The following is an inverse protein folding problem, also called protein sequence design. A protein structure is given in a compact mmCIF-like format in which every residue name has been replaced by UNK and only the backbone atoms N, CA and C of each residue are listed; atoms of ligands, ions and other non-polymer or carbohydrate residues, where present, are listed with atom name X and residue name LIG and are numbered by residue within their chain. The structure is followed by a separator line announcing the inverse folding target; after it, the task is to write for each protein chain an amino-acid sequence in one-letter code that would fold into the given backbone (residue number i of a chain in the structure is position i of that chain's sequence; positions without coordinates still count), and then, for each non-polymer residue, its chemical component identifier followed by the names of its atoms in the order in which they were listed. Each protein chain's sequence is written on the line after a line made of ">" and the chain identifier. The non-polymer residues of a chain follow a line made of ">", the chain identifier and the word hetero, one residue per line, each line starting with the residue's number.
data_IF_731860653573
#
_entry.id   IF_731860653573
#
_cell.length_a   1.000
_cell.length_b   1.000
_cell.length_c   1.000
_cell.angle_alpha   90.00
_cell.angle_beta   90.00
_cell.angle_gamma   90.00
#
_symmetry.space_group_name_H-M   'P 1'
#
loop_
_entity.id
_entity.type
_entity.pdbx_description
1 polymer ?
#
# COMPACT_ATOMS: atom_id res chain seq x y z
N UNK A 1 22.22 11.08 -9.19
CA UNK A 1 21.54 11.00 -8.79
C UNK A 1 21.36 10.45 -8.64
N UNK A 2 20.82 10.20 -8.17
CA UNK A 2 20.09 9.67 -8.09
C UNK A 2 19.31 9.45 -7.86
N UNK A 3 19.40 9.38 -7.68
CA UNK A 3 18.16 9.08 -7.49
C UNK A 3 17.03 8.51 -7.40
N UNK A 4 17.14 8.70 -7.15
CA UNK A 4 16.30 8.10 -7.42
C UNK A 4 15.31 7.49 -7.64
N UNK A 5 15.59 7.17 -7.80
CA UNK A 5 14.58 6.10 -7.10
C UNK A 5 13.75 6.15 -6.57
N UNK A 6 13.56 6.31 -5.89
CA UNK A 6 12.43 6.32 -4.93
C UNK A 6 11.80 6.77 -5.37
N UNK A 7 11.73 7.84 -5.52
CA UNK A 7 10.64 8.40 -5.50
C UNK A 7 10.11 8.69 -5.85
N UNK A 8 9.94 7.64 -7.01
CA UNK A 8 9.32 7.19 -7.60
C UNK A 8 8.34 6.14 -7.33
N UNK A 9 8.89 5.98 -6.32
CA UNK A 9 8.03 4.74 -5.69
C UNK A 9 6.43 5.32 -5.25
N UNK A 10 6.29 5.95 -4.70
CA UNK A 10 4.91 7.00 -4.07
C UNK A 10 3.98 6.99 -5.09
N UNK A 11 5.06 7.74 -6.39
CA UNK A 11 3.62 8.12 -7.29
C UNK A 11 3.10 7.56 -8.08
N UNK A 12 4.55 6.33 -8.18
CA UNK A 12 3.96 5.03 -9.34
C UNK A 12 2.87 4.02 -8.52
N UNK A 13 2.24 4.32 -7.13
CA UNK A 13 1.92 3.21 -7.01
C UNK A 13 0.27 3.68 -6.66
N UNK A 14 -0.74 2.60 -6.73
CA UNK A 14 -2.01 3.34 -7.60
C UNK A 14 -2.69 4.01 -6.28
N UNK A 15 -2.06 3.64 -4.86
CA UNK A 15 -2.98 3.82 -3.74
C UNK A 15 -1.57 4.58 -3.11
N UNK A 16 -2.32 5.59 -2.64
CA UNK A 16 -1.39 7.11 -2.17
C UNK A 16 -1.17 6.48 -0.92
N UNK A 17 -0.04 7.40 -0.14
CA UNK A 17 -0.24 7.32 1.49
C UNK A 17 -1.61 7.60 2.04
N UNK A 18 -1.74 7.17 3.49
CA UNK A 18 -2.99 7.67 3.54
C UNK A 18 -4.52 7.06 3.52
N UNK A 19 -4.30 6.50 2.22
CA UNK A 19 -5.46 6.01 1.68
C UNK A 19 -6.08 5.06 2.87
N UNK A 20 -7.13 4.90 2.90
CA UNK A 20 -8.19 3.53 3.40
C UNK A 20 -8.60 2.96 2.54
N UNK A 21 -8.34 1.84 2.73
CA UNK A 21 -8.66 0.57 1.62
C UNK A 21 -9.50 -0.76 2.28
N UNK A 22 -9.76 -1.09 1.83
CA UNK A 22 -11.38 -2.08 2.38
C UNK A 22 -10.52 -3.94 1.88
N UNK A 23 -9.95 -4.35 2.27
CA UNK A 23 -9.53 -5.95 2.06
C UNK A 23 -11.14 -6.51 1.29
N UNK A 24 -11.33 -7.08 0.28
CA UNK A 24 -12.84 -7.39 -0.08
C UNK A 24 -13.54 -8.79 0.25
N UNK A 25 -12.52 -9.62 0.67
CA UNK A 25 -12.61 -11.00 1.02
C UNK A 25 -13.05 -11.42 2.58
N UNK A 26 -11.96 -10.22 3.57
CA UNK A 26 -12.70 -10.27 4.93
C UNK A 26 -13.43 -9.03 5.30
N UNK A 27 -13.48 -7.97 4.72
CA UNK A 27 -13.79 -6.98 5.07
C UNK A 27 -13.16 -6.38 5.93
N UNK A 28 -11.90 -6.29 6.32
CA UNK A 28 -11.10 -5.40 6.97
C UNK A 28 -10.66 -4.06 6.66
N UNK A 29 -10.19 -3.27 7.38
CA UNK A 29 -9.88 -2.01 6.73
C UNK A 29 -8.31 -1.70 7.19
N UNK A 30 -7.49 -0.49 5.90
CA UNK A 30 -6.39 -0.74 6.47
C UNK A 30 -6.32 1.01 5.73
N UNK A 31 -5.11 0.88 6.06
CA UNK A 31 -4.63 3.02 5.72
C UNK A 31 -2.96 2.08 5.47
N UNK A 32 -2.91 3.16 3.97
CA UNK A 32 -1.63 2.73 3.23
C UNK A 32 -0.76 3.25 3.97
N UNK A 33 0.54 3.26 4.26
CA UNK A 33 1.25 4.10 5.16
C UNK A 33 2.52 4.56 3.73
N UNK A 34 2.98 3.74 3.24
CA UNK A 34 3.81 3.81 1.82
C UNK A 34 3.96 2.50 0.70
N UNK A 35 4.42 2.97 0.00
CA UNK A 35 4.70 2.16 -1.11
C UNK A 35 6.51 1.95 -0.88
N UNK A 36 7.46 0.94 -0.52
CA UNK A 36 8.65 0.27 -0.34
C UNK A 36 9.01 -0.32 -1.20
N UNK A 37 10.36 -0.62 -1.05
CA UNK A 37 11.19 -1.45 -2.52
C UNK A 37 11.52 -2.62 -1.25
N UNK A 38 11.52 -3.86 -1.41
CA UNK A 38 11.98 -4.81 -0.70
C UNK A 38 13.69 -4.85 -1.07
N UNK A 39 14.53 -4.73 0.24
CA UNK A 39 15.83 -4.63 -0.79
C UNK A 39 16.68 -5.61 -0.95
N UNK A 40 16.05 -7.10 -0.90
CA UNK A 40 16.69 -8.07 -1.60
C UNK A 40 16.56 -8.43 -2.92
N UNK A 41 15.38 -7.70 -3.77
CA UNK A 41 15.20 -8.29 -4.56
C UNK A 41 14.64 -6.59 -5.44
N UNK A 42 14.87 -5.41 -4.90
CA UNK A 42 13.97 -4.49 -5.39
C UNK A 42 12.70 -4.17 -5.38
N UNK A 43 11.86 -5.29 -5.09
CA UNK A 43 10.45 -5.83 -5.84
C UNK A 43 10.16 -4.36 -4.64
N UNK A 44 8.77 -3.40 -5.45
CA UNK A 44 8.02 -3.04 -4.49
C UNK A 44 6.99 -3.51 -3.80
N UNK A 45 6.51 -3.24 -2.42
CA UNK A 45 5.75 -3.96 -1.94
C UNK A 45 4.96 -2.58 -0.85
N UNK A 46 3.72 -2.66 -0.65
CA UNK A 46 3.30 -1.62 -0.22
C UNK A 46 3.37 -1.99 1.60
N UNK A 47 3.76 -0.89 2.54
CA UNK A 47 3.54 -1.17 3.90
C UNK A 47 1.99 -0.47 4.07
N UNK A 48 1.06 -1.58 5.06
CA UNK A 48 0.03 -0.73 5.39
C UNK A 48 -0.78 -0.93 6.46
N UNK A 49 -1.21 -0.70 7.30
CA UNK A 49 -1.80 -0.79 9.00
C UNK A 49 -3.62 -1.31 8.84
N UNK A 50 -3.45 -1.95 9.57
CA UNK A 50 -4.72 -2.57 9.83
C UNK A 50 -5.26 -1.67 11.23
N UNK A 51 -6.65 -1.42 10.85
CA UNK A 51 -7.30 0.03 11.47
C UNK A 51 -8.19 -0.54 12.48
N UNK A 52 -8.22 -2.24 12.81
CA UNK A 52 -8.60 -2.83 13.69
C UNK A 52 -7.44 -3.07 14.48
N UNK A 53 -6.70 -3.40 14.28
CA UNK A 53 -5.78 -4.20 15.15
C UNK A 53 -3.93 -3.10 15.56
N UNK A 54 -4.06 -2.74 14.13
CA UNK A 54 -2.74 -1.53 14.29
C UNK A 54 -1.59 -2.30 13.72
N UNK A 55 -1.35 -3.06 13.62
CA UNK A 55 -0.33 -4.62 12.83
C UNK A 55 -0.41 -3.36 11.72
N UNK A 56 1.36 -3.52 11.31
CA UNK A 56 1.47 -3.27 10.15
C UNK A 56 2.46 -4.81 9.23
N UNK A 57 1.52 -4.23 7.76
CA UNK A 57 1.49 -5.42 6.98
C UNK A 57 2.93 -4.98 5.73
N UNK A 58 2.91 -6.05 4.99
CA UNK A 58 3.81 -5.81 3.81
C UNK A 58 3.48 -6.77 2.79
N UNK A 59 3.06 -6.09 1.41
CA UNK A 59 2.52 -7.20 0.40
C UNK A 59 2.90 -6.41 -1.12
N UNK A 60 3.30 -7.34 -1.61
CA UNK A 60 4.13 -6.94 -3.17
C UNK A 60 3.07 -5.78 -3.66
N UNK A 61 3.45 -5.06 -4.26
CA UNK A 61 2.35 -4.34 -5.27
C UNK A 61 1.67 -4.70 -6.42
N UNK A 62 1.72 -5.75 -6.44
CA UNK A 62 1.03 -6.44 -7.63
C UNK A 62 -0.22 -7.14 -6.91
N UNK A 63 0.04 -7.87 -6.34
CA UNK A 63 -0.99 -8.22 -5.30
C UNK A 63 -2.03 -6.94 -4.69
N UNK A 64 -1.32 -5.88 -4.14
CA UNK A 64 -2.36 -5.20 -3.78
C UNK A 64 -3.14 -4.32 -4.60
N UNK A 65 -2.71 -4.27 -5.94
CA UNK A 65 -3.60 -3.66 -6.86
C UNK A 65 -4.22 -4.84 -7.71
N UNK A 66 -4.71 -5.81 -7.61
CA UNK A 66 -4.90 -7.06 -8.41
C UNK A 66 -6.31 -7.01 -7.92
N UNK A 67 -7.28 -6.14 -7.22
CA UNK A 67 -8.61 -6.21 -7.23
C UNK A 67 -9.16 -6.81 -5.39
N UNK A 68 -7.91 -7.28 -4.93
CA UNK A 68 -8.19 -7.46 -3.60
C UNK A 68 -8.62 -6.48 -2.66
N UNK A 69 -7.64 -5.69 -3.08
CA UNK A 69 -8.18 -4.18 -1.97
C UNK A 69 -9.26 -2.80 -3.21
N UNK A 70 -9.82 -2.34 -2.16
CA UNK A 70 -10.66 -1.36 -2.96
C UNK A 70 -10.05 0.05 -2.25
N UNK A 71 -9.92 0.86 -2.87
CA UNK A 71 -10.59 2.39 -2.39
C UNK A 71 -11.74 2.55 -1.19
N UNK A 72 -11.61 2.70 -0.17
CA UNK A 72 -13.12 3.58 0.91
C UNK A 72 -12.79 4.70 0.45
N UNK A 73 -13.99 4.95 0.07
CA UNK A 73 -14.54 6.71 -0.57
C UNK A 73 -14.73 7.46 0.75
N UNK A 74 -14.03 8.25 0.77
CA UNK A 74 -13.17 9.27 2.08
C UNK A 74 -14.82 10.15 1.89
N UNK A 75 -15.17 10.45 3.04
CA UNK A 75 -16.49 10.86 3.51
C UNK A 75 -15.85 12.48 3.89
N UNK A 76 -15.41 12.45 4.32
CA UNK A 76 -15.26 14.12 4.70
C UNK A 76 -14.96 14.89 4.12
#
# INVERSE_FOLDING_TARGET
>A
MTQKPRMAQASDGRFAPNIQLQHVKTGGFYRVVCLANIEADLAPAYVYESLQTHDFWIRPQAEMEDGRFVVVAKTN
#
